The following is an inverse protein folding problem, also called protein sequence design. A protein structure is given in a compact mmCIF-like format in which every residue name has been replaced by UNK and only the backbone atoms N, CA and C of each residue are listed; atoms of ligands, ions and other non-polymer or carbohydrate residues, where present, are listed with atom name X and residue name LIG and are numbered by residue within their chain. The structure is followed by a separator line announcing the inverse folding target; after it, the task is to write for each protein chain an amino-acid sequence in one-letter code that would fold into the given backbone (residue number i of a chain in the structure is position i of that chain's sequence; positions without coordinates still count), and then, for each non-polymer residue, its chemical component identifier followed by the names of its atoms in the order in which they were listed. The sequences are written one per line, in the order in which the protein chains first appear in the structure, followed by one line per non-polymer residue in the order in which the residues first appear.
data_IF_500417231449
#
_entry.id   IF_500417231449
#
_cell.length_a   1.000
_cell.length_b   1.000
_cell.length_c   1.000
_cell.angle_alpha   90.00
_cell.angle_beta   90.00
_cell.angle_gamma   90.00
#
_symmetry.space_group_name_H-M   'P 1'
#
loop_
_entity.id
_entity.type
_entity.pdbx_description
1 polymer ?
#
# COMPACT_ATOMS: atom_id res chain seq x y z
N UNK A 1 6.21 -20.33 10.65
CA UNK A 1 7.51 -20.33 10.62
C UNK A 1 7.99 -19.40 11.23
N UNK A 2 9.40 -19.20 11.72
CA UNK A 2 10.04 -18.58 12.64
C UNK A 2 10.53 -17.13 12.03
N UNK A 3 11.02 -17.62 10.75
CA UNK A 3 11.27 -16.60 9.96
C UNK A 3 10.01 -15.69 9.63
N UNK A 4 9.06 -15.97 9.39
CA UNK A 4 7.90 -15.32 8.88
C UNK A 4 7.67 -14.44 9.82
N UNK A 5 7.48 -14.70 11.16
CA UNK A 5 7.30 -13.93 12.57
C UNK A 5 8.21 -12.73 12.86
N UNK A 6 9.16 -12.93 12.12
CA UNK A 6 10.92 -12.77 12.59
C UNK A 6 10.47 -10.98 11.55
N UNK A 7 10.06 -11.26 10.06
CA UNK A 7 9.93 -10.84 8.63
C UNK A 7 8.82 -10.23 8.93
N UNK A 8 7.28 -9.97 9.70
CA UNK A 8 6.38 -9.62 10.09
C UNK A 8 6.54 -8.75 11.47
N UNK A 9 7.45 -8.81 12.16
CA UNK A 9 8.13 -7.61 13.09
C UNK A 9 8.73 -6.90 12.66
N UNK A 10 9.39 -6.98 11.21
CA UNK A 10 10.40 -5.69 10.60
C UNK A 10 9.32 -4.94 9.87
N UNK A 11 7.84 -5.11 9.59
CA UNK A 11 7.01 -4.62 9.14
C UNK A 11 6.03 -3.60 10.03
N UNK A 12 6.57 -3.44 11.90
CA UNK A 12 6.02 -2.52 12.36
C UNK A 12 7.21 -1.13 12.28
N UNK A 13 8.20 -1.74 11.70
CA UNK A 13 9.44 -0.48 10.96
C UNK A 13 9.02 0.13 9.80
N UNK A 14 8.21 -0.37 8.83
CA UNK A 14 7.38 0.14 7.74
C UNK A 14 5.61 0.83 8.28
N UNK A 15 5.57 0.77 9.00
CA UNK A 15 4.19 1.13 9.12
C UNK A 15 4.22 2.50 10.11
N UNK A 16 5.84 2.88 10.45
CA UNK A 16 6.47 3.81 11.30
C UNK A 16 7.02 4.87 9.99
N UNK A 17 7.49 4.15 8.99
CA UNK A 17 7.84 4.92 8.09
C UNK A 17 6.67 5.70 7.00
N UNK A 18 6.80 7.23 6.33
CA UNK A 18 6.00 8.55 6.00
C UNK A 18 6.45 7.59 4.52
N UNK A 19 5.11 7.05 4.34
CA UNK A 19 5.32 6.56 2.58
C UNK A 19 4.18 7.56 1.89
N UNK A 20 5.32 8.69 1.14
CA UNK A 20 4.42 9.73 0.07
C UNK A 20 4.51 8.58 -0.65
N UNK A 21 3.53 7.89 -1.35
CA UNK A 21 3.27 7.60 -2.94
C UNK A 21 2.46 8.56 -3.52
N UNK A 22 2.66 9.17 -4.28
CA UNK A 22 2.02 9.99 -5.47
C UNK A 22 1.49 9.94 -6.20
N UNK A 23 0.39 9.69 -6.81
CA UNK A 23 0.01 8.99 -7.91
C UNK A 23 -0.03 9.91 -8.94
N UNK A 24 0.29 11.56 -8.59
CA UNK A 24 0.03 12.39 -9.70
C UNK A 24 1.74 12.39 -10.52
N UNK A 25 2.74 12.20 -9.28
CA UNK A 25 4.18 12.11 -10.09
C UNK A 25 4.11 10.92 -10.84
N UNK A 26 3.32 9.89 -10.75
CA UNK A 26 3.63 8.33 -11.04
C UNK A 26 2.63 8.63 -12.50
N UNK A 27 1.70 9.30 -12.69
CA UNK A 27 0.69 9.51 -13.96
C UNK A 27 1.75 10.40 -14.69
N UNK A 28 2.58 11.38 -14.35
CA UNK A 28 3.55 12.21 -15.37
C UNK A 28 4.47 11.25 -15.75
N UNK A 29 5.05 10.41 -15.15
CA UNK A 29 6.42 9.64 -15.35
C UNK A 29 5.50 8.91 -16.63
N UNK A 30 4.26 8.22 -16.86
CA UNK A 30 3.60 7.47 -17.53
C UNK A 30 3.49 8.19 -18.85
N UNK A 31 2.46 9.48 -18.79
CA UNK A 31 2.71 10.58 -19.75
C UNK A 31 4.12 10.77 -20.45
N UNK A 32 5.05 11.17 -19.76
CA UNK A 32 6.67 11.33 -20.04
C UNK A 32 7.14 10.23 -21.00
N UNK A 33 6.48 8.54 -20.59
CA UNK A 33 7.02 7.23 -21.29
C UNK A 33 6.07 7.40 -22.65
N UNK A 34 4.76 7.86 -22.84
CA UNK A 34 3.88 7.90 -23.33
C UNK A 34 4.42 8.40 -25.24
N UNK A 35 5.00 10.15 -24.77
CA UNK A 35 5.57 10.74 -25.26
C UNK A 35 6.56 10.53 -26.04
N UNK A 36 7.45 9.84 -25.64
CA UNK A 36 8.67 8.91 -25.99
C UNK A 36 8.23 8.59 -27.15
N UNK A 37 7.59 7.56 -26.72
CA UNK A 37 7.39 5.70 -26.97
C UNK A 37 6.14 6.17 -28.42
N UNK A 38 5.83 7.54 -28.90
CA UNK A 38 5.35 8.25 -29.79
C UNK A 38 6.49 9.18 -30.65
N UNK A 39 7.25 9.49 -30.27
CA UNK A 39 8.39 10.26 -30.94
C UNK A 39 9.54 9.81 -31.32
N UNK A 40 9.73 8.38 -30.73
CA UNK A 40 10.86 7.62 -30.90
C UNK A 40 10.74 6.23 -31.71
N UNK A 41 9.34 6.08 -30.77
CA UNK A 41 9.14 4.47 -31.17
C UNK A 41 8.98 3.93 -29.68
N UNK A 42 8.25 2.15 -29.93
CA UNK A 42 8.37 1.79 -28.31
C UNK A 42 9.92 1.36 -27.84
N UNK A 43 10.98 0.97 -29.02
CA UNK A 43 12.06 0.43 -28.61
C UNK A 43 13.14 1.49 -27.95
N UNK A 44 12.54 2.83 -27.65
CA UNK A 44 13.41 3.93 -27.05
C UNK A 44 12.69 3.81 -25.45
N UNK A 45 12.26 2.87 -25.44
CA UNK A 45 11.20 2.72 -23.86
C UNK A 45 12.10 2.07 -22.88
N UNK A 46 13.08 1.16 -23.82
CA UNK A 46 14.30 0.59 -23.52
C UNK A 46 15.17 1.50 -22.20
N UNK A 47 15.39 2.38 -23.45
CA UNK A 47 16.96 3.28 -22.79
C UNK A 47 16.02 4.15 -21.54
N UNK A 48 14.80 4.23 -21.55
CA UNK A 48 14.12 5.15 -20.89
C UNK A 48 13.79 4.41 -19.58
N UNK A 49 13.73 2.94 -19.70
CA UNK A 49 13.18 1.66 -18.35
C UNK A 49 14.71 1.92 -17.61
N UNK A 50 15.71 2.33 -18.31
CA UNK A 50 17.08 1.80 -17.47
C UNK A 50 17.19 2.97 -16.58
N UNK A 51 16.14 4.23 -16.49
CA UNK A 51 16.24 5.22 -15.51
C UNK A 51 15.14 5.42 -14.51
N UNK A 52 14.60 3.85 -14.31
CA UNK A 52 13.05 3.66 -13.42
C UNK A 52 13.62 3.07 -12.50
N UNK A 53 13.56 3.59 -11.07
CA UNK A 53 13.63 2.81 -9.92
C UNK A 53 12.77 1.75 -9.82
N UNK A 54 11.39 2.11 -10.28
CA UNK A 54 10.54 1.01 -9.73
C UNK A 54 10.52 -0.49 -10.68
N UNK A 55 10.80 -1.30 -10.03
CA UNK A 55 10.80 -2.94 -11.00
C UNK A 55 10.20 -3.54 -11.62
N UNK A 56 8.48 -2.88 -11.31
CA UNK A 56 7.60 -3.41 -12.17
C UNK A 56 7.54 -2.17 -13.19
N UNK A 57 7.03 -1.40 -13.16
CA UNK A 57 7.35 -0.48 -14.40
C UNK A 57 7.77 -1.10 -15.18
N UNK A 58 9.45 -1.52 -14.90
CA UNK A 58 10.56 -1.58 -15.60
C UNK A 58 9.98 -3.01 -16.15
N UNK A 59 9.71 -4.10 -16.03
CA UNK A 59 9.03 -4.72 -16.35
C UNK A 59 8.30 -4.90 -17.38
N UNK A 60 7.35 -4.03 -17.25
CA UNK A 60 6.11 -3.86 -18.52
C UNK A 60 6.64 -3.11 -19.19
N UNK A 61 7.05 -1.94 -19.13
CA UNK A 61 8.14 -1.57 -19.94
C UNK A 61 8.66 -2.81 -21.20
N UNK A 62 9.57 -3.50 -20.77
CA UNK A 62 10.31 -4.23 -21.37
C UNK A 62 9.79 -5.49 -22.29
N UNK A 63 8.49 -5.81 -21.01
CA UNK A 63 7.15 -6.88 -22.23
C UNK A 63 6.60 -5.86 -23.37
N UNK A 64 6.83 -4.57 -23.30
CA UNK A 64 6.06 -4.19 -24.32
C UNK A 64 6.70 -3.74 -25.92
N UNK A 65 8.51 -3.71 -24.96
CA UNK A 65 9.49 -3.40 -26.13
C UNK A 65 9.98 -5.03 -26.56
N UNK A 66 9.55 -5.94 -26.39
CA UNK A 66 10.18 -7.21 -26.57
C UNK A 66 8.24 -7.81 -27.89
N UNK A 67 7.68 -7.08 -27.69
CA UNK A 67 6.66 -7.04 -28.52
C UNK A 67 5.54 -8.01 -28.10
N UNK A 68 5.16 -8.25 -26.77
CA UNK A 68 4.67 -9.14 -26.09
C UNK A 68 2.90 -8.46 -26.26
N UNK A 69 2.09 -10.00 -26.67
CA UNK A 69 0.86 -9.74 -26.95
C UNK A 69 0.19 -8.95 -25.89
N UNK A 70 -0.88 -7.70 -26.03
CA UNK A 70 -1.46 -7.13 -24.63
C UNK A 70 -1.75 -7.70 -23.64
N UNK A 71 -3.22 -8.54 -24.15
CA UNK A 71 -3.23 -9.96 -23.09
C UNK A 71 -2.61 -10.18 -22.48
N UNK A 72 -0.99 -10.58 -22.79
CA UNK A 72 -0.62 -11.41 -22.28
C UNK A 72 0.48 -10.48 -20.85
N UNK A 73 0.27 -8.89 -21.46
CA UNK A 73 0.79 -8.20 -20.66
C UNK A 73 0.14 -8.02 -19.44
N UNK A 74 -0.67 -7.77 -19.74
CA UNK A 74 -2.18 -7.70 -18.50
C UNK A 74 -2.13 -8.93 -17.58
N UNK A 75 -2.17 -10.34 -18.17
CA UNK A 75 -1.96 -11.02 -17.23
C UNK A 75 -1.11 -11.58 -16.56
N UNK A 76 0.29 -11.24 -17.31
CA UNK A 76 1.49 -11.09 -16.22
C UNK A 76 1.74 -10.00 -15.26
N UNK A 77 1.31 -9.20 -15.61
CA UNK A 77 1.37 -7.94 -14.33
C UNK A 77 0.29 -8.10 -13.27
N UNK A 78 -0.71 -7.99 -13.82
CA UNK A 78 -1.48 -8.78 -12.85
C UNK A 78 -1.54 -9.54 -11.82
N UNK A 79 -1.08 -11.24 -12.50
CA UNK A 79 -0.92 -12.11 -11.74
C UNK A 79 0.58 -11.56 -10.59
N UNK A 80 1.42 -10.84 -11.15
CA UNK A 80 2.70 -9.97 -10.18
C UNK A 80 2.29 -9.15 -9.15
N UNK A 81 1.06 -8.12 -9.57
CA UNK A 81 0.09 -7.34 -8.32
C UNK A 81 -0.79 -8.06 -7.85
N UNK A 82 -1.41 -9.38 -7.83
CA UNK A 82 -1.89 -10.52 -6.86
C UNK A 82 -1.01 -10.81 -5.51
N UNK A 83 0.40 -11.18 -6.91
CA UNK A 83 0.96 -11.94 -5.54
C UNK A 83 2.03 -10.44 -5.11
N UNK A 84 1.88 -9.42 -5.29
CA UNK A 84 2.65 -8.65 -4.32
C UNK A 84 1.40 -8.30 -2.96
N UNK A 85 0.07 -7.99 -3.33
CA UNK A 85 -1.07 -7.78 -2.58
C UNK A 85 -0.90 -8.78 -1.51
N UNK A 86 -1.06 -10.42 -1.60
CA UNK A 86 -0.71 -11.55 -0.84
C UNK A 86 0.35 -11.05 0.04
N UNK A 87 1.40 -10.93 -0.53
CA UNK A 87 2.43 -11.06 0.46
C UNK A 87 2.13 -9.90 1.75
N UNK A 88 2.04 -8.68 1.47
CA UNK A 88 1.39 -7.61 2.28
C UNK A 88 0.16 -8.10 2.98
N UNK A 89 -0.87 -8.47 2.85
CA UNK A 89 -1.60 -8.99 3.47
C UNK A 89 -1.19 -10.29 4.19
N UNK A 90 -0.38 -11.04 4.39
CA UNK A 90 0.26 -12.21 5.30
C UNK A 90 0.57 -10.93 6.29
N UNK A 91 1.24 -9.85 5.84
CA UNK A 91 1.94 -9.28 7.15
C UNK A 91 0.47 -8.39 7.86
N UNK A 92 0.26 -7.69 6.97
CA UNK A 92 -1.53 -7.13 7.47
C UNK A 92 -2.04 -7.91 8.46
N UNK A 93 -2.57 -9.55 8.55
CA UNK A 93 -3.56 -10.01 8.81
C UNK A 93 -2.33 -10.86 10.16
N UNK A 94 -0.90 -10.64 9.90
CA UNK A 94 -0.36 -10.86 11.14
C UNK A 94 -0.70 -9.98 12.46
N UNK A 95 -0.64 -8.93 12.19
CA UNK A 95 -0.79 -7.39 13.31
C UNK A 95 -2.29 -7.84 13.35
N UNK A 96 -3.73 -7.99 12.74
CA UNK A 96 -4.73 -7.95 13.25
C UNK A 96 -5.21 -9.13 13.92
N UNK A 97 -4.40 -9.88 13.92
CA UNK A 97 -5.08 -11.68 14.37
C UNK A 97 -4.54 -11.22 15.80
N UNK A 98 -3.30 -10.40 15.81
CA UNK A 98 -2.69 -10.26 17.22
C UNK A 98 -3.50 -9.25 17.90
N UNK A 99 -3.66 -8.13 17.28
CA UNK A 99 -5.02 -7.27 18.11
C UNK A 99 -6.04 -7.84 18.22
N UNK A 100 -7.07 -9.19 17.78
CA UNK A 100 -7.66 -9.75 18.27
C UNK A 100 -7.68 -10.59 19.61
N UNK A 101 -6.59 -11.31 19.23
CA UNK A 101 -5.77 -11.97 20.66
C UNK A 101 -5.88 -11.22 21.69
N UNK A 102 -5.24 -10.43 22.05
CA UNK A 102 -4.98 -9.45 22.92
C UNK A 102 -6.01 -9.22 23.95
N UNK A 103 -7.02 -8.57 23.85
CA UNK A 103 -8.21 -8.69 24.57
C UNK A 103 -8.81 -10.11 24.92
N UNK A 104 -8.45 -10.81 24.40
CA UNK A 104 -9.08 -12.14 23.92
C UNK A 104 -8.42 -13.37 25.50
N UNK A 105 -6.97 -13.29 25.82
CA UNK A 105 -6.33 -13.50 26.21
C UNK A 105 -5.94 -12.82 27.67
N UNK A 106 -6.24 -11.50 27.61
CA UNK A 106 -6.84 -10.59 28.80
C UNK A 106 -7.91 -10.76 29.52
N UNK A 107 -8.86 -11.46 28.45
CA UNK A 107 -10.82 -11.63 29.39
C UNK A 107 -10.36 -13.17 29.81
N UNK A 108 -9.27 -14.04 29.46
CA UNK A 108 -9.12 -15.37 29.90
C UNK A 108 -8.19 -15.05 31.48
N UNK A 109 -7.00 -14.13 31.75
CA UNK A 109 -6.73 -13.79 32.93
C UNK A 109 -7.55 -13.14 33.98
N UNK A 110 -8.65 -12.30 33.45
CA UNK A 110 -9.68 -12.40 34.53
C UNK A 110 -10.18 -13.24 34.83
N UNK A 111 -10.81 -14.26 34.18
CA UNK A 111 -11.50 -15.18 34.71
C UNK A 111 -10.23 -16.17 35.76
N UNK A 112 -9.12 -16.28 35.35
CA UNK A 112 -8.02 -16.96 36.20
C UNK A 112 -7.96 -16.06 37.51
N UNK A 113 -7.68 -14.92 37.51
CA UNK A 113 -7.93 -14.32 38.61
C UNK A 113 -8.79 -14.21 39.44
N UNK A 114 -10.22 -13.77 38.93
CA UNK A 114 -11.47 -13.97 39.90
C UNK A 114 -11.23 -15.58 40.03
N UNK A 115 -11.28 -16.93 39.37
CA UNK A 115 -11.23 -18.27 40.57
C UNK A 115 -10.61 -18.34 41.37
N UNK A 116 -9.24 -17.80 41.35
CA UNK A 116 -8.26 -17.46 41.96
C UNK A 116 -8.52 -16.40 43.26
N UNK A 117 -9.27 -15.47 43.30
CA UNK A 117 -9.82 -14.71 44.34
C UNK A 117 -11.56 -15.48 44.91
N UNK A 118 -12.20 -16.01 44.14
CA UNK A 118 -12.93 -16.97 44.83
C UNK A 118 -12.53 -17.94 45.88
N UNK A 119 -11.55 -19.16 45.11
CA UNK A 119 -10.39 -20.22 45.98
C UNK A 119 -10.24 -19.09 47.46
N UNK A 120 -9.91 -17.88 47.69
CA UNK A 120 -9.51 -17.39 48.70
C UNK A 120 -10.15 -16.38 49.39
N UNK A 121 -11.46 -16.59 49.55
CA UNK A 121 -12.58 -15.27 49.69
C UNK A 121 -12.94 -15.53 51.25
N UNK A 122 -11.92 -16.38 52.25
CA UNK A 122 -11.68 -16.60 53.61
C UNK A 122 -10.90 -15.63 54.36
N UNK A 123 -9.82 -15.13 53.38
CA UNK A 123 -8.59 -14.03 53.64
C UNK A 123 -9.24 -12.92 52.75
N UNK A 124 -9.86 -12.35 53.66
CA UNK A 124 -9.88 -11.10 52.81
C UNK A 124 -9.06 -9.74 52.36
N UNK A 125 -8.10 -10.19 53.30
CA UNK A 125 -6.17 -9.49 52.32
C UNK A 125 -6.09 -9.84 51.29
N UNK A 126 -6.36 -11.04 50.80
CA UNK A 126 -5.83 -11.32 49.10
C UNK A 126 -7.37 -10.99 47.94
N UNK A 127 -8.38 -10.65 48.34
CA UNK A 127 -9.35 -10.42 47.37
C UNK A 127 -9.09 -9.17 46.87
N UNK A 128 -8.50 -8.08 47.51
CA UNK A 128 -8.16 -6.72 46.63
C UNK A 128 -7.03 -6.84 45.57
N UNK A 129 -5.61 -7.78 46.03
CA UNK A 129 -4.39 -7.58 45.14
C UNK A 129 -5.40 -9.40 44.16
N UNK A 130 -5.41 -9.57 43.91
CA UNK A 130 -6.27 -10.95 42.94
C UNK A 130 -7.30 -10.19 42.06
N UNK A 131 -8.21 -9.00 42.98
CA UNK A 131 -8.93 -8.58 41.97
C UNK A 131 -8.28 -7.34 40.93
N UNK A 132 -6.67 -6.38 41.40
CA UNK A 132 -6.21 -6.15 41.21
C UNK A 132 -5.77 -6.59 39.32
N UNK A 133 -4.95 -7.93 39.82
CA UNK A 133 -4.48 -8.85 38.63
C UNK A 133 -5.29 -8.58 37.55
N UNK A 134 -6.57 -9.49 37.92
CA UNK A 134 -7.66 -9.60 36.79
C UNK A 134 -7.74 -8.74 36.32
N UNK A 135 -7.98 -7.62 36.44
CA UNK A 135 -8.48 -6.03 35.88
C UNK A 135 -7.06 -5.54 35.13
N UNK A 136 -6.13 -5.74 35.37
CA UNK A 136 -4.44 -5.67 35.00
C UNK A 136 -4.36 -6.72 33.59
N UNK A 137 -4.86 -7.67 33.98
CA UNK A 137 -4.38 -8.88 32.21
C UNK A 137 -5.69 -8.14 31.14
N UNK A 138 -6.43 -7.84 31.76
CA UNK A 138 -7.28 -7.02 30.62
C UNK A 138 -7.19 -5.59 29.59
N UNK A 139 -6.73 -4.85 31.07
CA UNK A 139 -6.16 -3.65 30.74
C UNK A 139 -5.29 -4.21 29.44
N UNK A 140 -3.57 -4.73 29.71
CA UNK A 140 -2.64 -4.67 29.09
C UNK A 140 -3.29 -5.16 27.74
N UNK A 141 -3.72 -6.72 27.86
CA UNK A 141 -4.47 -7.22 26.39
C UNK A 141 -5.16 -6.08 25.51
N UNK A 142 -5.93 -5.38 26.25
CA UNK A 142 -6.97 -4.09 25.42
C UNK A 142 -5.70 -3.04 24.96
N UNK A 143 -4.35 -3.05 25.88
CA UNK A 143 -3.58 -1.29 25.40
C UNK A 143 -2.40 -2.23 23.97
N UNK A 144 -2.25 -3.63 23.97
CA UNK A 144 -1.35 -4.42 23.55
C UNK A 144 -2.19 -4.32 21.70
N UNK A 145 -3.54 -4.63 22.12
CA UNK A 145 -3.95 -4.80 20.30
C UNK A 145 -4.49 -3.30 20.16
N UNK A 146 -5.38 -2.53 20.93
CA UNK A 146 -5.90 -1.36 20.09
C UNK A 146 -4.97 0.11 20.10
N UNK A 147 -4.15 -0.18 20.56
CA UNK A 147 -2.58 1.13 20.78
C UNK A 147 -1.86 0.52 20.01
N UNK A 148 -1.25 -1.07 19.56
CA UNK A 148 0.04 -1.10 18.85
C UNK A 148 -0.75 -1.86 17.48
N UNK A 149 -1.69 -3.03 17.58
CA UNK A 149 -1.53 -4.08 16.74
C UNK A 149 -2.63 -3.69 15.44
N UNK A 150 -3.46 -3.03 16.40
CA UNK A 150 -4.89 -2.27 15.11
C UNK A 150 -3.98 -1.24 14.59
N UNK A 151 -3.46 -0.06 15.04
CA UNK A 151 -2.93 0.73 14.22
C UNK A 151 -1.89 0.64 13.02
N UNK A 152 -1.44 -0.14 13.65
CA UNK A 152 -0.19 -0.80 12.27
C UNK A 152 -0.64 -1.94 11.67
N UNK A 153 -1.93 -2.42 11.82
CA UNK A 153 -2.29 -3.25 11.06
C UNK A 153 -3.30 -2.26 9.60
N UNK A 154 -4.04 -1.27 10.38
CA UNK A 154 -3.99 -0.76 9.20
C UNK A 154 -4.08 0.25 8.24
N UNK A 155 -2.65 0.85 8.83
CA UNK A 155 -1.59 1.97 8.29
C UNK A 155 -1.14 0.85 7.24
N UNK A 156 -0.86 -0.67 7.46
CA UNK A 156 0.02 -1.20 6.70
C UNK A 156 -1.32 -1.56 5.85
N UNK A 157 -2.39 -1.47 6.06
CA UNK A 157 -3.53 -1.95 5.06
C UNK A 157 -3.55 -0.66 3.93
N UNK A 158 -3.35 0.55 4.68
CA UNK A 158 -3.57 1.70 3.71
C UNK A 158 -2.24 1.72 2.67
N UNK A 159 -1.50 1.89 3.15
CA UNK A 159 0.06 1.90 2.31
C UNK A 159 -0.11 0.70 1.32
N UNK A 160 -0.44 -0.56 1.82
CA UNK A 160 -0.73 -1.83 0.45
C UNK A 160 -1.69 -1.08 -0.97
N UNK A 161 -2.93 -0.45 -0.29
CA UNK A 161 -4.11 -0.48 -0.78
C UNK A 161 -3.31 1.04 -1.45
N UNK A 162 -2.59 1.82 -1.56
CA UNK A 162 -2.60 3.07 -2.59
C UNK A 162 -1.24 2.76 -3.06
N UNK A 163 -0.21 1.46 -2.91
CA UNK A 163 0.72 0.69 -3.83
C UNK A 163 0.11 0.49 -4.82
N UNK A 164 -1.04 -0.85 -4.72
CA UNK A 164 -1.81 -1.54 -5.38
C UNK A 164 -2.11 -0.79 -6.42
N UNK A 165 -2.75 0.18 -6.05
CA UNK A 165 -3.67 1.09 -6.83
C UNK A 165 -2.97 2.03 -8.00
N UNK A 166 -1.56 2.83 -7.46
CA UNK A 166 -0.37 2.76 -8.17
C UNK A 166 -0.01 2.18 -9.27
N UNK A 167 0.20 0.63 -8.66
CA UNK A 167 0.78 -0.53 -9.83
C UNK A 167 -0.99 -0.69 -10.61
N UNK A 168 -1.55 -0.61 -10.43
CA UNK A 168 -3.06 -0.75 -11.58
C UNK A 168 -2.60 0.65 -12.35
N UNK A 169 -2.57 1.62 -12.03
CA UNK A 169 -2.34 2.84 -12.87
C UNK A 169 -1.09 2.46 -14.04
N UNK A 170 -0.07 2.15 -13.62
CA UNK A 170 1.04 1.62 -14.23
C UNK A 170 0.33 0.46 -15.56
N UNK A 171 -0.18 -0.48 -14.94
CA UNK A 171 -0.71 -1.38 -15.84
C UNK A 171 -1.28 -0.67 -16.92
N UNK A 172 -2.27 0.33 -16.63
CA UNK A 172 -3.16 0.56 -17.68
C UNK A 172 -2.71 2.17 -18.64
N UNK A 173 -2.11 2.04 -17.76
CA UNK A 173 -0.87 3.22 -18.69
C UNK A 173 -0.13 3.13 -19.93
N UNK A 174 0.63 1.62 -19.20
CA UNK A 174 1.62 0.62 -20.20
C UNK A 174 0.77 -0.17 -21.08
N UNK A 175 0.09 -0.30 -20.81
CA UNK A 175 -1.61 -0.84 -22.01
C UNK A 175 -1.36 0.51 -22.87
N UNK A 176 -2.19 1.70 -22.27
CA UNK A 176 -2.11 2.23 -23.36
C UNK A 176 -1.40 3.05 -24.56
N UNK A 177 0.20 2.82 -23.71
CA UNK A 177 1.44 2.90 -24.73
C UNK A 177 1.27 2.23 -25.50
N UNK A 178 1.02 0.62 -25.39
CA UNK A 178 1.07 -0.40 -26.31
C UNK A 178 0.30 -0.11 -27.23
N UNK A 179 -0.95 0.34 -27.23
CA UNK A 179 -2.37 0.58 -28.03
C UNK A 179 -1.83 1.91 -28.95
N UNK A 180 -1.04 2.73 -28.50
CA UNK A 180 -0.56 3.86 -29.59
C UNK A 180 -1.52 5.01 -29.12
N UNK A 181 -2.15 4.53 -27.81
CA UNK A 181 -2.95 5.87 -27.62
C UNK A 181 -2.96 7.36 -27.43
N UNK A 182 -3.23 8.09 -27.78
CA UNK A 182 -2.79 9.48 -27.70
C UNK A 182 -2.29 10.39 -26.23
N UNK A 183 -1.22 10.56 -26.11
CA UNK A 183 -0.93 11.07 -24.57
C UNK A 183 -2.02 11.78 -23.91
N UNK A 184 -2.60 12.44 -24.43
CA UNK A 184 -3.96 13.36 -23.84
C UNK A 184 -5.10 12.63 -23.62
N UNK A 185 -4.88 11.50 -23.89
CA UNK A 185 -6.42 10.59 -23.83
C UNK A 185 -5.74 9.81 -22.82
N UNK A 186 -4.66 9.18 -22.40
CA UNK A 186 -4.21 8.23 -21.38
C UNK A 186 -4.05 9.16 -20.13
N UNK A 187 -3.50 10.48 -20.62
CA UNK A 187 -3.81 11.71 -18.64
C UNK A 187 -5.19 11.38 -18.56
N UNK A 188 -5.72 11.50 -19.41
CA UNK A 188 -7.60 11.60 -19.38
C UNK A 188 -8.03 10.58 -18.27
N UNK A 189 -7.76 9.33 -18.96
CA UNK A 189 -7.92 7.51 -18.60
C UNK A 189 -7.29 7.64 -17.21
N UNK A 190 -5.92 8.36 -16.67
CA UNK A 190 -5.43 7.72 -15.86
C UNK A 190 -5.33 8.65 -14.90
N UNK A 191 -6.44 9.79 -15.03
CA UNK A 191 -6.82 11.00 -13.99
C UNK A 191 -7.83 10.17 -13.75
N UNK A 192 -8.96 9.49 -14.05
CA UNK A 192 -10.11 8.41 -13.75
C UNK A 192 -9.57 7.88 -12.24
N UNK A 193 -8.54 7.66 -12.46
CA UNK A 193 -8.02 7.11 -10.90
C UNK A 193 -7.92 7.88 -9.53
N UNK A 194 -7.88 8.89 -10.00
CA UNK A 194 -7.71 10.12 -8.95
C UNK A 194 -8.86 10.09 -7.97
N UNK A 195 -8.77 10.71 -6.38
CA UNK A 195 -9.91 11.68 -6.03
C UNK A 195 -9.71 12.89 -7.01
N UNK A 196 -11.40 13.73 -6.82
CA UNK A 196 -11.38 14.35 -7.26
C UNK A 196 -10.72 15.72 -7.21
N UNK A 197 -10.10 16.09 -5.63
CA UNK A 197 -9.08 17.33 -5.34
C UNK A 197 -8.01 17.00 -6.15
N UNK A 198 -7.41 15.73 -6.32
CA UNK A 198 -5.95 15.62 -6.35
C UNK A 198 -6.01 15.80 -8.30
N UNK A 199 -7.00 15.38 -8.53
CA UNK A 199 -7.14 15.34 -10.20
C UNK A 199 -7.43 17.23 -10.38
N UNK A 200 -8.15 18.03 -9.72
CA UNK A 200 -8.35 19.50 -10.13
C UNK A 200 -6.62 20.21 -9.60
N UNK A 201 -6.07 19.50 -8.44
CA UNK A 201 -4.58 19.76 -8.68
C UNK A 201 -3.81 19.58 -9.53
N UNK A 202 -3.78 18.70 -10.34
CA UNK A 202 -3.17 18.27 -11.49
C UNK A 202 -3.39 18.85 -12.49
N UNK A 203 -4.87 19.41 -12.47
CA UNK A 203 -5.26 20.68 -13.76
C UNK A 203 -4.96 21.76 -14.32
N UNK A 204 -4.46 22.29 -12.62
CA UNK A 204 -4.27 23.91 -12.75
C UNK A 204 -2.93 23.83 -12.78
N UNK A 205 -1.75 22.87 -12.05
CA UNK A 205 -0.84 23.13 -12.02
C UNK A 205 -0.05 22.62 -13.67
N UNK A 206 -1.06 21.99 -14.63
CA UNK A 206 -0.62 21.96 -16.08
C UNK A 206 -0.95 23.37 -16.96
N UNK A 207 -1.32 24.14 -16.19
CA UNK A 207 -1.80 25.48 -17.14
C UNK A 207 -0.55 26.49 -16.86
N UNK A 208 0.48 26.15 -15.84
CA UNK A 208 1.31 27.76 -15.71
C UNK A 208 2.70 27.03 -16.93
N UNK A 209 2.57 25.84 -17.38
CA UNK A 209 3.48 25.86 -18.23
C UNK A 209 3.35 26.00 -20.48
N UNK A 210 2.29 27.20 -20.43
CA UNK A 210 2.16 27.57 -21.56
C UNK A 210 1.67 29.04 -21.57
N UNK A 211 2.23 29.95 -21.30
CA UNK A 211 2.26 31.25 -22.04
C UNK A 211 2.83 31.17 -23.38
N UNK A 212 2.25 31.58 -24.35
CA UNK A 212 3.02 32.33 -25.53
C UNK A 212 3.43 33.10 -25.49
N UNK A 213 4.55 33.05 -25.79
CA UNK A 213 5.56 34.20 -26.10
C UNK A 213 5.01 34.87 -27.39
N UNK A 214 3.55 35.60 -27.26
CA UNK A 214 3.74 36.70 -28.47
C UNK A 214 4.08 37.69 -28.77
N UNK A 215 4.81 37.80 -30.23
CA UNK A 215 5.46 38.63 -30.50
C UNK A 215 5.47 39.95 -30.48
N UNK A 216 6.34 41.20 -30.39
CA UNK A 216 5.92 42.32 -31.09
C UNK A 216 6.49 42.59 -32.22
N UNK A 217 5.69 43.48 -32.92
CA UNK A 217 6.20 43.82 -34.13
C UNK A 217 5.48 45.24 -34.40
#
# INVERSE_FOLDING_TARGET
SFPVFLASFKSMGLAMKVHNIDPAEGIKNIINLSNVARKEGLLALEEAANNIEDDFLKKGIMLIVDGTDPELVRNIMDTELGAIDERHNDKIMFWANWGGMGPAWGMIGTLVGLVNMLYNMEDMSKIGPNMAIALLTTLYGSLLANWICVPISFKLKMHNADEIKMKEIMVEGLLSIQAGENPRVIEEKLKSFLAPSVRDAMSEGGDEGGAPEGGEA
#
